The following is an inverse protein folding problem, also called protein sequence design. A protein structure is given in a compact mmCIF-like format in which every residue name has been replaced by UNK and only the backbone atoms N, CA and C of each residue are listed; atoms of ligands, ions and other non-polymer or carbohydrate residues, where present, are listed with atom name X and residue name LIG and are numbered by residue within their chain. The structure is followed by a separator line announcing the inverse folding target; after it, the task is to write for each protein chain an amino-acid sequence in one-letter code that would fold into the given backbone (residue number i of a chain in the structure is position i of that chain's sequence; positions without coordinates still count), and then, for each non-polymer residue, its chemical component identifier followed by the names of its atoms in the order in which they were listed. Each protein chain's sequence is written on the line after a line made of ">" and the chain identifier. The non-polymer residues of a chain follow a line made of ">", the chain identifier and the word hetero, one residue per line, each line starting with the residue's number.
data_IF_094867435001
#
_entry.id   IF_094867435001
#
_cell.length_a   1.000
_cell.length_b   1.000
_cell.length_c   1.000
_cell.angle_alpha   90.00
_cell.angle_beta   90.00
_cell.angle_gamma   90.00
#
_symmetry.space_group_name_H-M   'P 1'
#
loop_
_entity.id
_entity.type
_entity.pdbx_description
1 polymer ?
#
# COMPACT_ATOMS: atom_id res chain seq x y z
N UNK A 1 -0.20 -50.04 -15.26
CA UNK A 1 0.63 -48.82 -13.91
C UNK A 1 0.29 -47.78 -13.66
N UNK A 2 -1.08 -48.06 -12.97
CA UNK A 2 -2.10 -46.71 -12.95
C UNK A 2 -1.65 -45.89 -12.07
N UNK A 3 -0.85 -44.53 -12.41
CA UNK A 3 -0.75 -43.75 -11.61
C UNK A 3 -1.57 -43.02 -10.89
N UNK A 4 -2.29 -43.51 -9.34
CA UNK A 4 -2.78 -42.72 -8.46
C UNK A 4 -2.35 -41.43 -8.37
N UNK A 5 -3.31 -40.58 -9.29
CA UNK A 5 -3.04 -39.21 -8.70
C UNK A 5 -3.34 -38.95 -7.11
N UNK A 6 -2.11 -38.17 -6.43
CA UNK A 6 -3.05 -37.65 -5.13
C UNK A 6 -4.10 -36.92 -4.76
N UNK A 7 -5.10 -37.29 -4.04
CA UNK A 7 -6.31 -36.15 -4.08
C UNK A 7 -5.86 -34.55 -3.33
N UNK A 8 -4.75 -34.39 -3.13
CA UNK A 8 -4.22 -33.24 -2.47
C UNK A 8 -4.31 -32.12 -3.58
N UNK A 9 -3.98 -32.92 -4.89
CA UNK A 9 -3.80 -31.78 -6.26
C UNK A 9 -5.28 -31.23 -7.09
N UNK A 10 -6.10 -31.81 -6.59
CA UNK A 10 -7.40 -31.74 -7.26
C UNK A 10 -8.06 -30.42 -6.65
N UNK A 11 -8.27 -30.15 -4.86
CA UNK A 11 -8.49 -29.65 -4.41
C UNK A 11 -7.65 -27.88 -4.32
N UNK A 12 -6.69 -28.09 -4.32
CA UNK A 12 -5.65 -27.30 -4.98
C UNK A 12 -6.73 -26.34 -6.54
N UNK A 13 -6.32 -27.15 -7.28
CA UNK A 13 -6.75 -26.36 -9.03
C UNK A 13 -8.54 -26.40 -8.39
N UNK A 14 -9.50 -26.69 -7.59
CA UNK A 14 -10.76 -26.17 -7.81
C UNK A 14 -10.58 -24.80 -6.73
N UNK A 15 -9.90 -24.92 -5.52
CA UNK A 15 -9.55 -23.59 -4.97
C UNK A 15 -9.31 -22.20 -5.29
N UNK A 16 -7.83 -22.56 -6.64
CA UNK A 16 -7.52 -21.48 -7.33
C UNK A 16 -8.63 -21.12 -8.73
N UNK A 17 -9.16 -21.72 -8.84
CA UNK A 17 -10.08 -22.14 -10.08
C UNK A 17 -11.83 -21.25 -9.30
N UNK A 18 -11.67 -21.83 -8.47
CA UNK A 18 -12.71 -20.81 -7.33
C UNK A 18 -12.20 -19.46 -6.89
N UNK A 19 -10.95 -19.32 -6.74
CA UNK A 19 -10.35 -17.77 -6.74
C UNK A 19 -10.43 -16.99 -7.69
N UNK A 20 -9.95 -17.82 -9.04
CA UNK A 20 -9.94 -17.12 -10.78
C UNK A 20 -11.29 -16.97 -10.80
N UNK A 21 -12.26 -17.62 -10.24
CA UNK A 21 -13.97 -17.23 -11.01
C UNK A 21 -14.12 -16.46 -9.62
N UNK A 22 -13.47 -15.99 -8.44
CA UNK A 22 -13.56 -15.27 -7.73
C UNK A 22 -13.54 -14.14 -8.17
N UNK A 23 -11.98 -14.03 -8.67
CA UNK A 23 -11.38 -12.68 -9.02
C UNK A 23 -12.11 -12.19 -10.06
N UNK A 24 -12.92 -13.44 -10.81
CA UNK A 24 -14.14 -12.94 -12.45
C UNK A 24 -15.50 -12.51 -11.46
N UNK A 25 -15.42 -13.05 -10.85
CA UNK A 25 -16.94 -12.85 -10.57
C UNK A 25 -17.20 -10.92 -9.11
N UNK A 26 -15.90 -10.86 -8.88
CA UNK A 26 -14.75 -9.28 -8.35
C UNK A 26 -16.16 -8.72 -9.77
N UNK A 27 -15.60 -9.35 -11.19
CA UNK A 27 -15.47 -8.32 -12.04
C UNK A 27 -17.86 -8.51 -12.52
N UNK A 28 -18.35 -9.24 -11.84
CA UNK A 28 -19.44 -9.37 -11.98
C UNK A 28 -20.71 -8.44 -11.15
N UNK A 29 -19.97 -8.76 -9.70
CA UNK A 29 -20.67 -7.87 -8.51
C UNK A 29 -20.26 -6.33 -8.99
N UNK A 30 -19.63 -5.69 -9.13
CA UNK A 30 -19.68 -4.43 -10.07
C UNK A 30 -20.28 -4.29 -11.03
N UNK A 31 -21.32 -4.80 -11.63
CA UNK A 31 -22.33 -4.69 -12.99
C UNK A 31 -23.38 -4.92 -12.92
N UNK A 32 -24.41 -4.82 -11.99
CA UNK A 32 -25.91 -4.48 -11.69
C UNK A 32 -26.62 -4.35 -10.21
N UNK A 33 -26.80 -3.26 -10.45
CA UNK A 33 -27.94 -3.14 -9.34
C UNK A 33 -28.55 -1.21 -9.64
N UNK A 34 -28.95 -0.87 -11.04
CA UNK A 34 -30.28 -0.20 -10.83
C UNK A 34 -31.26 -0.15 -10.16
N UNK A 35 -31.49 0.57 -8.58
CA UNK A 35 -33.12 0.83 -8.77
C UNK A 35 -32.96 2.12 -8.14
N UNK A 36 -33.92 3.07 -8.09
CA UNK A 36 -34.51 4.14 -8.10
C UNK A 36 -34.56 4.95 -6.67
N UNK A 37 -34.25 6.65 -6.89
CA UNK A 37 -35.43 7.45 -5.90
C UNK A 37 -34.14 7.38 -4.53
N UNK A 38 -33.55 8.69 -3.70
CA UNK A 38 -33.87 9.62 -3.05
C UNK A 38 -32.56 10.92 -3.14
N UNK A 39 -33.46 11.67 -4.29
CA UNK A 39 -32.39 12.82 -4.08
C UNK A 39 -31.98 13.62 -3.32
N UNK A 40 -31.04 13.45 -2.47
CA UNK A 40 -30.15 14.56 -1.27
C UNK A 40 -28.85 14.14 -0.77
N UNK A 41 -28.92 12.24 -1.34
CA UNK A 41 -27.82 11.69 -0.07
C UNK A 41 -26.25 11.26 -0.62
N UNK A 42 -26.27 12.07 -2.09
CA UNK A 42 -25.08 10.82 -3.23
C UNK A 42 -24.20 12.10 -3.59
N UNK A 43 -24.02 13.17 -2.71
CA UNK A 43 -22.72 14.21 -3.16
C UNK A 43 -21.46 13.78 -2.81
N UNK A 44 -21.28 12.66 -1.50
CA UNK A 44 -20.13 12.78 -1.07
C UNK A 44 -19.15 11.45 -1.65
N UNK A 45 -19.75 10.47 -2.17
CA UNK A 45 -18.93 9.31 -2.47
C UNK A 45 -18.67 9.12 -4.43
N UNK A 46 -18.73 10.38 -5.11
CA UNK A 46 -18.62 10.24 -6.69
C UNK A 46 -17.03 9.36 -6.84
N UNK A 47 -16.81 8.68 -8.02
CA UNK A 47 -15.66 8.89 -8.12
C UNK A 47 -14.55 9.38 -9.06
N UNK A 48 -13.75 10.13 -8.88
CA UNK A 48 -12.89 11.42 -9.51
C UNK A 48 -13.12 11.22 -10.29
N UNK A 49 -13.13 11.71 -11.67
CA UNK A 49 -12.82 11.89 -12.74
C UNK A 49 -11.29 12.13 -12.75
N UNK A 50 -10.88 11.21 -14.25
CA UNK A 50 -9.47 11.65 -14.87
C UNK A 50 -8.89 12.99 -14.93
N UNK A 51 -9.86 13.68 -15.51
CA UNK A 51 -9.36 14.76 -15.75
C UNK A 51 -8.87 15.90 -14.49
N UNK A 52 -10.19 15.29 -13.45
CA UNK A 52 -9.60 16.25 -12.04
C UNK A 52 -8.06 15.56 -11.23
N UNK A 53 -7.97 14.62 -11.31
CA UNK A 53 -6.44 13.90 -10.96
C UNK A 53 -5.87 14.29 -12.12
N UNK A 54 -5.87 14.45 -12.88
CA UNK A 54 -4.72 14.78 -13.70
C UNK A 54 -4.55 16.69 -13.21
N UNK A 55 -5.67 17.22 -13.43
CA UNK A 55 -5.62 18.88 -12.60
C UNK A 55 -4.99 19.04 -11.32
N UNK A 56 -5.00 18.40 -10.65
CA UNK A 56 -4.66 18.25 -8.89
C UNK A 56 -2.90 17.55 -9.09
N UNK A 57 -2.87 16.76 -9.58
CA UNK A 57 -1.64 16.48 -9.78
C UNK A 57 -0.13 17.64 -10.64
N UNK A 58 -1.10 17.98 -11.53
CA UNK A 58 -0.26 19.16 -12.45
C UNK A 58 0.24 20.16 -11.16
N UNK A 59 -0.27 20.31 -10.57
CA UNK A 59 0.49 21.27 -9.04
C UNK A 59 1.34 20.79 -8.42
N UNK A 60 1.95 19.53 -8.07
CA UNK A 60 2.85 19.04 -7.75
C UNK A 60 3.95 19.71 -7.71
N UNK A 61 4.28 20.01 -8.81
CA UNK A 61 5.93 20.41 -9.67
C UNK A 61 6.04 21.90 -9.19
N UNK A 62 4.70 22.82 -9.14
CA UNK A 62 5.06 23.84 -8.57
C UNK A 62 5.08 24.14 -7.15
N UNK A 63 5.31 23.21 -6.29
CA UNK A 63 5.68 23.20 -4.69
C UNK A 63 7.28 22.90 -4.49
N UNK A 64 7.30 22.56 -3.45
CA UNK A 64 8.97 22.62 -3.26
C UNK A 64 9.55 21.40 -3.51
N UNK A 65 11.53 20.75 -3.77
CA UNK A 65 11.36 19.42 -4.16
C UNK A 65 10.59 18.36 -3.15
N UNK A 66 10.38 17.29 -3.93
CA UNK A 66 10.11 16.15 -3.19
C UNK A 66 11.33 14.79 -2.86
N UNK A 67 10.76 14.76 -1.94
CA UNK A 67 11.33 13.70 -1.48
C UNK A 67 10.65 11.98 -1.26
N UNK A 68 10.77 10.81 -2.04
CA UNK A 68 9.81 10.11 -2.09
C UNK A 68 10.68 8.68 -2.01
N UNK A 69 9.69 7.30 -1.06
CA UNK A 69 10.03 6.34 -1.12
C UNK A 69 9.00 5.59 -2.18
N UNK A 70 9.89 4.51 -3.34
CA UNK A 70 8.78 3.43 -3.28
C UNK A 70 9.36 1.93 -3.15
N UNK A 71 8.36 1.56 -2.60
CA UNK A 71 9.12 0.25 -2.27
C UNK A 71 8.14 -1.18 -2.82
N UNK A 72 8.83 -1.49 -3.62
CA UNK A 72 7.95 -2.24 -4.49
C UNK A 72 8.30 -1.88 -5.97
N UNK A 73 9.16 -0.56 -6.02
CA UNK A 73 9.47 0.62 -7.14
C UNK A 73 10.14 -0.40 -8.41
N UNK A 74 10.69 -1.48 -8.85
CA UNK A 74 11.40 -1.77 -9.33
C UNK A 74 10.06 -2.41 -11.03
N UNK A 75 9.14 -2.56 -10.62
CA UNK A 75 7.89 -3.77 -11.84
C UNK A 75 6.72 -2.73 -11.35
N UNK A 76 5.70 -3.19 -12.26
CA UNK A 76 4.08 -3.16 -12.09
C UNK A 76 4.13 -1.20 -12.09
N UNK A 77 2.65 -1.33 -10.18
CA UNK A 77 2.28 -0.29 -10.15
C UNK A 77 3.81 0.53 -9.45
N UNK A 78 4.36 0.05 -9.22
CA UNK A 78 5.63 0.72 -8.48
C UNK A 78 6.57 1.44 -9.94
N UNK A 79 6.93 1.06 -10.63
CA UNK A 79 7.18 1.41 -11.81
C UNK A 79 6.66 2.71 -12.29
N UNK A 80 5.30 2.11 -12.53
CA UNK A 80 3.52 3.30 -12.84
C UNK A 80 3.85 4.49 -12.28
N UNK A 81 4.37 4.46 -10.90
CA UNK A 81 4.31 5.56 -9.96
C UNK A 81 5.67 6.70 -10.13
N UNK A 82 6.99 5.93 -10.13
CA UNK A 82 8.28 6.45 -10.76
C UNK A 82 8.13 7.35 -12.41
N UNK A 83 7.76 6.60 -13.01
CA UNK A 83 7.29 6.83 -14.55
C UNK A 83 6.68 7.73 -14.77
N UNK A 84 4.94 8.48 -13.81
CA UNK A 84 4.68 9.09 -13.96
C UNK A 84 5.24 10.33 -12.98
N UNK A 85 5.56 10.46 -11.75
CA UNK A 85 6.68 11.42 -11.09
C UNK A 85 7.24 11.76 -12.23
N UNK A 86 8.38 11.30 -12.86
CA UNK A 86 9.65 11.36 -13.81
C UNK A 86 8.59 12.58 -14.82
N UNK A 87 8.04 12.74 -15.36
CA UNK A 87 7.04 12.62 -16.63
C UNK A 87 6.32 14.30 -16.21
N UNK A 88 5.63 14.11 -15.05
CA UNK A 88 5.21 15.72 -14.09
C UNK A 88 6.45 16.25 -13.93
N UNK A 89 7.36 15.70 -13.53
CA UNK A 89 8.70 16.72 -12.93
C UNK A 89 9.89 16.90 -14.48
N UNK A 90 9.05 17.14 -15.43
CA UNK A 90 10.30 16.37 -16.55
C UNK A 90 10.91 17.74 -16.91
N UNK A 91 10.15 19.34 -17.25
CA UNK A 91 11.00 20.47 -17.35
C UNK A 91 10.44 21.89 -16.79
N UNK A 92 9.74 21.37 -15.93
CA UNK A 92 8.96 22.62 -15.40
C UNK A 92 8.89 22.61 -13.51
N UNK A 93 8.65 22.92 -12.86
CA UNK A 93 9.23 23.13 -11.24
C UNK A 93 10.21 22.57 -10.42
N UNK A 94 9.55 22.06 -9.15
CA UNK A 94 10.78 21.82 -8.52
C UNK A 94 11.39 20.36 -8.76
N UNK A 95 12.28 19.28 -8.08
CA UNK A 95 12.83 18.53 -8.30
C UNK A 95 12.80 17.42 -7.84
N UNK A 96 13.15 16.20 -7.94
CA UNK A 96 12.49 15.29 -6.93
C UNK A 96 13.36 14.65 -6.76
N UNK A 97 13.78 13.70 -5.33
CA UNK A 97 14.58 12.46 -4.66
C UNK A 97 13.65 11.46 -4.53
N UNK A 98 13.67 10.97 -5.54
CA UNK A 98 13.56 8.84 -5.81
C UNK A 98 14.01 8.12 -5.34
N UNK A 99 13.68 7.02 -3.99
CA UNK A 99 14.08 5.60 -3.73
C UNK A 99 13.29 4.66 -4.10
N UNK A 100 13.93 3.92 -5.07
CA UNK A 100 13.51 2.71 -5.17
C UNK A 100 13.91 1.77 -4.59
N UNK A 101 13.12 0.95 -4.10
CA UNK A 101 13.75 0.09 -3.10
C UNK A 101 12.78 -1.29 -3.65
N UNK A 102 13.91 -2.04 -3.90
CA UNK A 102 13.59 -3.67 -4.24
C UNK A 102 14.22 -4.63 -4.68
N UNK A 103 14.18 -5.78 -4.97
CA UNK A 103 15.41 -6.75 -4.89
C UNK A 103 15.75 -7.09 -6.07
N UNK A 104 15.60 -6.35 -7.35
CA UNK A 104 15.76 -6.61 -8.96
C UNK A 104 16.61 -5.57 -9.13
N UNK A 105 18.20 -5.49 -9.27
CA UNK A 105 18.91 -4.33 -9.36
C UNK A 105 18.68 -3.97 -10.83
N UNK A 106 18.58 -5.13 -11.41
CA UNK A 106 18.66 -4.64 -13.45
C UNK A 106 17.26 -4.15 -13.51
N UNK A 107 16.04 -4.28 -13.09
CA UNK A 107 14.42 -3.87 -13.14
C UNK A 107 15.04 -2.24 -12.67
N UNK A 108 15.47 -2.47 -11.39
CA UNK A 108 15.54 -1.15 -10.71
C UNK A 108 16.68 0.18 -11.57
N UNK A 109 17.58 -0.30 -12.19
CA UNK A 109 18.35 0.10 -13.32
C UNK A 109 17.87 0.95 -14.12
N UNK A 110 17.12 0.05 -15.12
CA UNK A 110 15.94 1.06 -15.49
C UNK A 110 15.07 1.80 -15.59
N UNK A 111 14.40 1.54 -14.04
CA UNK A 111 13.21 2.74 -13.76
C UNK A 111 14.36 3.99 -13.32
N UNK A 112 15.60 3.83 -13.01
CA UNK A 112 15.96 4.90 -12.29
C UNK A 112 16.71 5.41 -13.37
N UNK A 113 17.20 4.90 -14.91
CA UNK A 113 17.71 5.57 -16.06
C UNK A 113 16.42 6.41 -17.26
N UNK A 114 15.18 5.53 -16.75
CA UNK A 114 13.75 6.09 -17.32
C UNK A 114 13.67 7.27 -16.57
N UNK A 115 13.77 7.58 -15.16
CA UNK A 115 13.72 8.40 -14.27
C UNK A 115 14.40 9.91 -14.82
N UNK A 116 16.31 9.57 -14.41
CA UNK A 116 17.00 10.34 -14.92
C UNK A 116 16.97 11.19 -16.26
N UNK A 117 16.27 10.15 -17.23
CA UNK A 117 15.85 10.94 -18.47
C UNK A 117 15.31 11.46 -18.87
N UNK A 118 14.10 11.01 -18.41
CA UNK A 118 12.63 12.17 -18.34
C UNK A 118 12.63 13.21 -17.11
N UNK A 119 13.26 13.20 -16.30
CA UNK A 119 13.43 14.41 -15.20
C UNK A 119 14.59 14.72 -15.15
N UNK A 120 15.60 15.34 -15.82
CA UNK A 120 16.72 15.75 -15.72
C UNK A 120 17.35 16.63 -14.60
N UNK A 121 17.99 16.40 -13.69
CA UNK A 121 17.89 17.30 -12.26
C UNK A 121 17.49 16.43 -10.96
N UNK A 122 16.56 15.64 -11.04
CA UNK A 122 15.69 15.05 -10.52
C UNK A 122 17.26 13.98 -10.15
N UNK A 123 16.82 13.25 -8.55
CA UNK A 123 18.05 11.71 -8.18
C UNK A 123 17.30 10.77 -8.39
N UNK A 124 17.83 9.91 -8.91
CA UNK A 124 17.34 8.28 -8.29
C UNK A 124 17.97 7.89 -7.90
N UNK A 125 17.59 7.01 -6.73
CA UNK A 125 18.19 5.93 -6.01
C UNK A 125 17.82 4.90 -5.92
N UNK A 126 18.87 3.47 -5.69
CA UNK A 126 18.41 2.16 -5.48
C UNK A 126 18.43 1.67 -4.11
N UNK A 127 17.59 1.45 -3.35
CA UNK A 127 17.27 0.57 -1.59
C UNK A 127 17.68 -1.05 -2.46
N UNK A 128 18.56 -1.60 -2.32
CA UNK A 128 18.44 -3.07 -2.31
C UNK A 128 17.80 -3.38 -1.49
N UNK A 129 16.65 -4.48 -1.36
CA UNK A 129 15.95 -5.31 -0.07
C UNK A 129 16.54 -6.45 -1.09
N UNK A 130 16.46 -7.84 0.26
CA UNK A 130 16.47 -9.39 -0.14
C UNK A 130 15.16 -9.51 -0.19
N UNK A 131 14.41 -9.47 0.97
CA UNK A 131 12.93 -10.11 0.89
C UNK A 131 12.08 -9.11 1.98
N UNK A 132 11.36 -7.95 1.19
CA UNK A 132 10.43 -7.31 2.26
C UNK A 132 9.52 -7.73 3.03
N UNK A 133 9.61 -9.41 2.76
CA UNK A 133 8.48 -10.05 4.26
C UNK A 133 8.63 -10.17 5.21
N UNK A 134 10.49 -9.98 5.26
CA UNK A 134 11.43 -9.93 6.62
C UNK A 134 11.33 -8.34 7.21
N UNK A 135 10.73 -8.09 8.37
CA UNK A 135 10.90 -7.18 9.43
C UNK A 135 12.03 -6.44 9.81
N UNK A 136 13.08 -7.91 9.60
CA UNK A 136 14.69 -7.19 9.59
C UNK A 136 15.48 -6.42 8.10
N UNK A 137 15.07 -7.09 7.15
CA UNK A 137 15.41 -6.29 5.90
C UNK A 137 14.51 -4.73 5.59
N UNK A 138 13.06 -5.03 6.15
CA UNK A 138 12.32 -3.42 6.21
C UNK A 138 13.13 -2.43 7.23
N UNK A 139 13.61 -2.85 8.17
CA UNK A 139 14.49 -2.36 9.18
C UNK A 139 15.98 -1.34 8.74
N UNK A 140 16.86 -2.52 7.85
CA UNK A 140 17.71 -2.12 7.11
C UNK A 140 17.82 -1.27 6.55
N UNK A 141 16.48 -1.39 5.29
CA UNK A 141 16.22 -0.57 4.12
C UNK A 141 15.66 0.84 5.02
N UNK A 142 14.65 0.94 5.26
CA UNK A 142 14.72 2.62 6.27
C UNK A 142 15.83 3.27 7.13
N UNK A 143 17.15 2.17 7.77
CA UNK A 143 17.84 2.45 7.88
C UNK A 143 19.17 3.30 6.98
N UNK A 144 19.34 2.58 6.16
CA UNK A 144 20.03 3.40 4.88
C UNK A 144 19.24 4.87 4.23
N UNK A 145 18.19 4.72 4.10
CA UNK A 145 17.35 5.81 3.71
C UNK A 145 16.94 6.82 4.63
N UNK A 146 17.14 6.72 5.61
CA UNK A 146 17.24 7.70 7.17
C UNK A 146 18.89 8.04 6.98
N UNK A 147 19.84 7.51 7.03
CA UNK A 147 21.08 7.50 6.92
C UNK A 147 21.35 8.91 5.30
N UNK A 148 20.86 8.33 3.89
CA UNK A 148 21.44 8.61 3.26
C UNK A 148 20.43 10.08 2.82
N UNK A 149 19.44 10.42 3.73
CA UNK A 149 18.93 11.47 3.72
C UNK A 149 19.60 12.87 4.82
N UNK A 150 19.70 12.39 6.31
CA UNK A 150 20.82 12.40 6.85
C UNK A 150 21.96 12.40 6.72
N UNK A 151 22.70 12.31 5.38
CA UNK A 151 24.33 12.23 5.18
C UNK A 151 24.11 13.73 4.08
N UNK A 152 23.15 13.35 3.22
CA UNK A 152 22.79 14.89 2.17
C UNK A 152 21.42 15.07 1.83
N UNK A 153 21.35 16.02 2.87
CA UNK A 153 20.20 16.61 2.76
C UNK A 153 18.96 17.05 1.23
N UNK A 154 18.09 16.85 0.88
CA UNK A 154 18.17 16.98 -0.71
C UNK A 154 17.40 18.61 -0.55
N UNK A 155 18.33 19.31 -1.63
CA UNK A 155 18.21 20.90 -2.07
C UNK A 155 18.32 21.57 -1.02
N UNK A 156 19.18 21.19 0.13
CA UNK A 156 19.27 22.24 1.88
C UNK A 156 18.78 22.52 2.53
N UNK A 157 17.32 21.82 1.76
CA UNK A 157 16.17 21.60 2.98
C UNK A 157 16.50 20.31 4.42
N UNK A 158 15.05 20.36 4.65
CA UNK A 158 15.60 19.66 6.04
C UNK A 158 15.30 18.37 5.71
N UNK A 159 16.26 16.66 6.58
CA UNK A 159 16.05 15.58 6.43
C UNK A 159 14.26 15.31 6.36
N UNK A 160 14.17 15.04 5.21
CA UNK A 160 12.24 14.46 5.28
C UNK A 160 12.06 13.36 4.30
N UNK A 161 10.93 13.06 4.30
CA UNK A 161 10.09 12.01 3.12
C UNK A 161 8.36 13.30 3.35
N UNK A 162 8.16 13.35 2.05
CA UNK A 162 7.17 14.05 1.26
C UNK A 162 6.22 12.53 0.97
N UNK A 163 7.01 11.84 0.92
CA UNK A 163 5.98 10.73 0.28
C UNK A 163 6.30 8.74 0.70
N UNK A 164 5.70 8.22 0.89
CA UNK A 164 5.81 6.60 0.91
C UNK A 164 4.75 6.00 0.52
N UNK A 165 5.37 5.11 -0.82
CA UNK A 165 4.23 4.66 -1.50
C UNK A 165 5.08 3.08 -1.49
N UNK A 166 4.23 2.13 -0.54
CA UNK A 166 4.28 0.81 -0.46
C UNK A 166 3.26 0.03 -1.55
N UNK A 167 4.16 -0.58 -2.94
CA UNK A 167 3.39 -1.63 -3.33
C UNK A 167 4.14 -2.67 -3.64
N UNK A 168 5.42 -2.93 -2.73
CA UNK A 168 5.68 -4.17 -2.71
C UNK A 168 4.57 -5.78 -1.87
N UNK A 169 4.52 -6.62 -2.41
CA UNK A 169 3.73 -7.57 -2.80
C UNK A 169 3.98 -8.88 -3.02
N UNK A 170 3.86 -10.15 -2.36
CA UNK A 170 3.98 -11.63 -2.93
C UNK A 170 2.95 -11.79 -3.79
N UNK A 171 3.17 -12.61 -4.63
CA UNK A 171 1.91 -12.99 -5.52
C UNK A 171 1.25 -13.66 -4.77
N UNK A 172 -0.63 -13.72 -4.69
CA UNK A 172 -1.29 -14.37 -4.30
C UNK A 172 -1.31 -15.95 -4.29
N UNK A 173 -0.70 -16.30 -5.91
CA UNK A 173 -0.69 -17.18 -6.50
C UNK A 173 0.30 -18.39 -6.27
N UNK A 174 1.11 -17.96 -5.43
CA UNK A 174 1.92 -18.94 -5.56
C UNK A 174 1.78 -19.87 -3.94
N UNK A 175 2.51 -20.70 -3.65
CA UNK A 175 2.20 -21.28 -2.55
C UNK A 175 2.57 -20.36 -1.07
N UNK A 176 2.19 -20.42 -0.05
CA UNK A 176 2.15 -20.14 1.23
C UNK A 176 3.25 -20.42 1.84
N UNK A 177 4.03 -19.18 1.89
CA UNK A 177 5.50 -19.65 2.57
C UNK A 177 5.35 -18.47 3.96
N UNK A 178 6.19 -19.59 4.91
CA UNK A 178 6.50 -18.39 6.20
C UNK A 178 7.63 -18.22 6.06
N UNK A 179 7.85 -16.91 6.68
CA UNK A 179 9.39 -16.39 6.74
C UNK A 179 10.43 -17.17 8.29
N UNK A 180 11.48 -16.64 8.05
CA UNK A 180 12.31 -17.07 9.14
C UNK A 180 11.84 -16.40 10.87
N UNK A 181 11.12 -15.42 10.23
CA UNK A 181 10.54 -14.47 11.28
C UNK A 181 9.36 -15.18 12.08
N UNK A 182 9.31 -15.99 11.37
CA UNK A 182 7.66 -16.76 11.69
C UNK A 182 6.12 -16.04 11.31
N UNK A 183 6.47 -15.23 10.32
CA UNK A 183 5.01 -14.61 9.89
C UNK A 183 4.83 -15.41 8.28
N UNK A 184 3.62 -15.12 8.32
CA UNK A 184 3.14 -15.78 6.67
C UNK A 184 3.94 -14.43 5.51
N UNK A 185 4.23 -14.69 4.55
CA UNK A 185 4.92 -13.90 3.62
C UNK A 185 4.21 -13.11 3.11
N UNK A 186 2.82 -13.22 2.68
CA UNK A 186 1.63 -12.69 1.90
C UNK A 186 0.99 -11.80 2.81
N UNK A 187 0.69 -12.26 4.23
CA UNK A 187 0.20 -11.20 4.88
C UNK A 187 1.31 -10.05 5.43
N UNK A 188 2.58 -10.55 5.73
CA UNK A 188 3.90 -10.06 5.59
C UNK A 188 4.10 -8.85 4.85
N UNK A 189 4.41 -9.06 3.91
CA UNK A 189 4.19 -7.77 2.44
C UNK A 189 3.22 -6.97 2.59
N UNK A 190 2.25 -7.33 3.18
CA UNK A 190 1.39 -6.65 3.04
C UNK A 190 0.45 -5.54 3.86
N UNK A 191 0.99 -6.11 5.26
CA UNK A 191 0.40 -5.49 6.39
C UNK A 191 1.40 -4.89 7.32
N UNK A 192 2.42 -6.54 7.69
CA UNK A 192 3.51 -6.01 9.19
C UNK A 192 4.48 -5.28 8.18
N UNK A 193 5.24 -5.60 7.52
CA UNK A 193 6.07 -5.20 6.68
C UNK A 193 5.77 -3.60 6.06
N UNK A 194 4.76 -2.77 6.23
CA UNK A 194 4.46 -2.19 5.74
C UNK A 194 3.78 -1.28 7.06
N UNK A 195 3.62 -1.48 7.82
CA UNK A 195 3.85 -0.61 8.78
C UNK A 195 4.72 -0.55 10.16
N UNK A 196 6.08 -1.69 9.91
CA UNK A 196 6.77 -1.23 10.02
C UNK A 196 7.98 -0.24 9.69
N UNK A 197 7.65 -0.13 8.02
CA UNK A 197 8.35 0.54 7.16
C UNK A 197 7.72 1.50 7.54
N UNK A 198 6.10 2.57 8.00
CA UNK A 198 5.46 3.23 8.19
C UNK A 198 6.30 3.81 9.51
N UNK A 199 6.22 3.54 10.18
CA UNK A 199 6.43 3.57 11.56
C UNK A 199 8.15 4.15 11.62
N UNK A 200 9.25 3.32 11.24
CA UNK A 200 11.14 3.48 10.84
C UNK A 200 10.68 5.16 10.54
N UNK A 201 9.75 5.33 9.50
CA UNK A 201 9.88 6.63 8.19
C UNK A 201 8.96 7.75 8.63
N UNK A 202 8.43 7.43 9.73
CA UNK A 202 7.28 8.57 10.43
C UNK A 202 8.17 9.89 10.97
N UNK A 203 9.05 9.82 11.41
CA UNK A 203 10.31 10.92 11.94
C UNK A 203 10.59 11.96 10.87
N UNK A 204 11.06 11.06 9.46
CA UNK A 204 11.28 12.24 8.59
C UNK A 204 9.72 12.31 7.60
N UNK A 205 8.79 11.81 7.57
CA UNK A 205 7.56 12.03 7.28
C UNK A 205 7.22 13.49 7.67
N UNK A 206 7.56 13.19 9.26
CA UNK A 206 6.37 13.99 9.88
C UNK A 206 7.29 15.35 9.96
N UNK A 207 8.81 15.40 9.44
CA UNK A 207 9.41 16.59 8.73
C UNK A 207 9.04 17.06 7.30
N UNK A 208 8.33 16.73 6.38
CA UNK A 208 7.79 17.66 5.34
C UNK A 208 6.62 18.89 5.54
N UNK A 209 7.04 19.48 4.89
CA UNK A 209 6.61 21.00 5.01
C UNK A 209 5.39 20.69 4.33
N UNK A 210 4.48 19.76 3.43
CA UNK A 210 3.68 19.41 2.54
C UNK A 210 2.44 19.03 3.42
N UNK A 211 3.14 17.76 4.48
CA UNK A 211 2.79 17.04 5.31
C UNK A 211 3.34 15.96 4.35
N UNK A 212 3.15 14.72 5.23
CA UNK A 212 3.59 13.52 4.58
C UNK A 212 2.41 12.80 4.66
N UNK A 213 2.89 11.75 3.30
CA UNK A 213 2.13 10.81 2.65
C UNK A 213 2.21 9.81 2.86
N UNK A 214 1.75 8.82 3.80
CA UNK A 214 1.83 7.21 3.13
C UNK A 214 0.72 6.50 2.26
N UNK A 215 0.85 6.01 1.18
CA UNK A 215 0.04 4.97 0.66
C UNK A 215 0.82 3.40 0.54
N UNK A 216 -0.70 2.88 0.91
CA UNK A 216 -0.37 1.24 0.98
C UNK A 216 -1.08 0.57 -0.16
N UNK A 217 -0.68 0.22 -1.19
CA UNK A 217 -1.42 -0.22 -2.37
C UNK A 217 -2.14 -1.39 -1.90
N UNK A 218 -3.52 -1.65 -1.99
CA UNK A 218 -3.74 -3.05 -1.08
C UNK A 218 -5.18 -2.80 -0.65
N UNK A 219 -6.28 -3.39 -1.95
CA UNK A 219 -7.75 -3.60 -1.61
C UNK A 219 -8.17 -2.40 -0.48
N UNK A 220 -7.88 -1.13 -0.85
CA UNK A 220 -8.88 -0.15 0.07
C UNK A 220 -10.20 -0.01 -0.56
N UNK A 221 -11.09 0.29 0.42
CA UNK A 221 -12.85 0.14 0.57
C UNK A 221 -13.27 -1.29 -0.45
N UNK A 222 -12.92 -2.51 0.29
CA UNK A 222 -12.75 -3.81 0.14
C UNK A 222 -13.05 -4.27 2.05
N UNK A 223 -13.65 -3.98 2.67
CA UNK A 223 -13.82 -3.94 4.51
C UNK A 223 -15.05 -5.12 4.70
N UNK A 224 -14.87 -6.14 4.06
CA UNK A 224 -16.21 -7.04 4.40
C UNK A 224 -15.71 -7.64 6.00
N UNK A 225 -16.62 -7.25 6.76
CA UNK A 225 -16.84 -7.84 8.03
C UNK A 225 -18.25 -7.33 8.57
N UNK A 226 -18.36 -8.85 8.93
CA UNK A 226 -20.27 -8.76 9.42
C UNK A 226 -20.76 -8.38 10.71
N UNK A 227 -21.55 -7.76 11.30
CA UNK A 227 -21.51 -7.46 12.81
C UNK A 227 -21.47 -8.71 13.08
N UNK A 228 -20.79 -9.00 14.44
CA UNK A 228 -21.00 -10.31 15.48
C UNK A 228 -20.05 -11.00 15.76
N UNK A 229 -18.95 -10.83 13.88
CA UNK A 229 -18.13 -11.96 13.96
C UNK A 229 -16.93 -11.11 14.98
N UNK A 230 -16.36 -12.51 15.14
CA UNK A 230 -14.15 -12.04 15.85
C UNK A 230 -13.80 -11.15 14.82
N UNK A 231 -13.18 -10.24 15.23
CA UNK A 231 -11.91 -9.50 14.55
C UNK A 231 -10.83 -10.01 13.77
N UNK A 232 -10.91 -10.27 12.15
CA UNK A 232 -9.83 -10.70 12.07
C UNK A 232 -8.51 -10.13 12.13
N UNK A 233 -8.02 -10.58 13.49
CA UNK A 233 -6.29 -10.14 13.57
C UNK A 233 -5.42 -11.92 13.24
N UNK A 234 -4.51 -10.83 12.66
CA UNK A 234 -3.26 -11.94 12.47
C UNK A 234 -3.14 -12.70 11.28
N UNK A 235 -2.28 -13.86 10.98
CA UNK A 235 -2.35 -14.65 9.63
C UNK A 235 -4.09 -15.42 10.25
N UNK A 236 -4.51 -15.84 9.02
CA UNK A 236 -5.98 -16.76 9.30
C UNK A 236 -4.91 -18.17 9.29
N UNK A 237 -6.40 -19.17 10.19
CA UNK A 237 -5.80 -20.64 10.66
C UNK A 237 -5.69 -20.97 8.97
N UNK A 238 -4.81 -22.53 9.20
CA UNK A 238 -4.91 -23.44 7.74
C UNK A 238 -6.04 -23.76 7.26
N UNK A 239 -7.00 -24.15 7.85
CA UNK A 239 -8.64 -24.75 7.21
C UNK A 239 -8.80 -23.27 6.75
N UNK A 240 -9.03 -22.24 7.43
CA UNK A 240 -9.29 -20.89 7.11
C UNK A 240 -8.82 -20.22 5.60
N UNK A 241 -7.61 -20.81 5.47
CA UNK A 241 -6.29 -20.05 4.80
C UNK A 241 -6.51 -19.68 3.15
N UNK A 242 -6.90 -18.56 2.55
CA UNK A 242 -6.79 -18.66 1.65
C UNK A 242 -7.17 -16.92 1.20
N UNK A 243 -6.59 -16.33 -0.05
CA UNK A 243 -6.66 -15.28 -1.04
C UNK A 243 -7.38 -13.90 -0.06
N UNK A 244 -9.11 -14.45 -0.23
CA UNK A 244 -9.80 -13.43 0.43
C UNK A 244 -9.96 -13.41 1.52
N UNK A 245 -9.69 -14.43 2.19
CA UNK A 245 -8.72 -14.14 3.96
C UNK A 245 -7.67 -13.21 4.59
N UNK A 246 -6.76 -13.69 3.77
CA UNK A 246 -5.79 -12.92 4.09
C UNK A 246 -6.40 -11.33 3.48
N UNK A 247 -6.40 -11.47 2.68
CA UNK A 247 -7.43 -9.47 2.08
C UNK A 247 -8.15 -9.36 3.27
N UNK A 248 -9.26 -9.88 3.82
CA UNK A 248 -9.83 -9.45 4.71
C UNK A 248 -9.03 -9.21 6.15
N UNK A 249 -8.33 -9.95 6.91
CA UNK A 249 -7.45 -9.54 7.74
C UNK A 249 -6.54 -8.90 7.96
N UNK A 250 -6.28 -8.62 6.18
CA UNK A 250 -4.96 -7.33 6.19
C UNK A 250 -5.47 -6.02 5.85
N UNK A 251 -6.90 -6.18 5.18
CA UNK A 251 -7.79 -4.62 5.34
C UNK A 251 -8.54 -3.86 6.25
N UNK A 252 -8.41 -5.37 7.39
CA UNK A 252 -9.50 -4.89 8.62
C UNK A 252 -7.74 -4.37 9.48
N UNK A 253 -6.71 -5.12 10.00
CA UNK A 253 -5.71 -4.46 10.47
C UNK A 253 -5.60 -3.11 10.31
N UNK A 254 -5.37 -3.09 8.83
CA UNK A 254 -4.56 -1.79 8.28
C UNK A 254 -5.16 -0.52 8.83
N UNK A 255 -7.00 -0.53 8.69
CA UNK A 255 -7.88 0.55 8.76
C UNK A 255 -7.82 0.73 10.45
N UNK A 256 -7.67 -0.20 10.96
CA UNK A 256 -7.35 0.26 12.14
C UNK A 256 -5.59 0.81 12.75
N UNK A 257 -4.82 0.19 12.56
CA UNK A 257 -3.44 0.58 12.35
C UNK A 257 -3.53 2.14 11.75
N UNK A 258 -3.99 2.36 10.70
CA UNK A 258 -3.80 3.50 10.15
C UNK A 258 -4.81 4.51 10.65
N UNK A 259 -5.79 4.45 11.59
CA UNK A 259 -6.50 5.24 12.29
C UNK A 259 -5.48 5.58 13.31
N UNK A 260 -4.82 4.96 14.07
CA UNK A 260 -3.83 4.77 15.39
C UNK A 260 -2.90 5.38 15.14
N UNK A 261 -1.88 5.44 13.65
CA UNK A 261 -1.13 6.34 13.39
C UNK A 261 -1.21 7.55 12.39
N UNK A 262 -2.70 7.76 12.19
CA UNK A 262 -3.11 8.89 12.15
C UNK A 262 -3.26 9.84 13.34
N UNK A 263 -3.68 9.08 14.38
CA UNK A 263 -3.91 10.29 15.19
C UNK A 263 -2.92 10.16 16.27
N UNK A 264 -1.62 9.82 16.06
CA UNK A 264 -0.57 9.69 16.93
C UNK A 264 0.06 10.57 16.09
N UNK A 265 0.05 11.36 14.80
CA UNK A 265 0.65 11.77 14.24
C UNK A 265 -0.23 13.08 13.37
N UNK A 266 -1.37 13.26 14.34
CA UNK A 266 -2.50 14.25 14.30
C UNK A 266 -1.53 15.59 13.27
N UNK A 267 -1.91 16.75 12.36
CA UNK A 267 -0.98 17.57 11.86
C UNK A 267 -0.26 17.42 11.27
N UNK A 268 0.44 16.35 10.84
CA UNK A 268 2.00 16.10 10.24
C UNK A 268 1.30 14.95 8.88
N UNK A 269 1.09 13.90 9.22
CA UNK A 269 1.32 12.54 8.26
C UNK A 269 -0.35 12.03 7.96
N UNK A 270 -0.44 12.03 6.82
CA UNK A 270 -1.54 11.16 6.02
C UNK A 270 -1.14 9.73 5.81
N UNK A 271 -2.16 8.94 5.99
CA UNK A 271 -2.38 7.64 5.99
C UNK A 271 -3.64 6.97 4.87
N UNK A 272 -3.05 6.45 3.70
CA UNK A 272 -4.02 5.78 3.04
C UNK A 272 -4.54 4.83 2.23
N UNK A 273 -4.63 3.62 2.43
CA UNK A 273 -4.29 2.20 1.37
C UNK A 273 -5.78 2.19 0.11
N UNK A 274 -5.01 1.76 -1.24
CA UNK A 274 -6.24 1.96 -1.99
C UNK A 274 -5.85 0.90 -2.63
N UNK A 275 -7.17 0.00 -3.04
CA UNK A 275 -7.47 -0.77 -4.60
C UNK A 275 -7.65 -0.05 -5.70
N UNK A 276 -7.01 -0.47 -7.15
CA UNK A 276 -6.53 0.68 -7.70
C UNK A 276 -7.33 -0.48 -9.14
N UNK A 277 -8.05 -1.19 -9.08
CA UNK A 277 -8.48 -2.12 -10.02
C UNK A 277 -7.79 -3.43 -10.30
N UNK A 278 -8.21 -3.90 -11.50
CA UNK A 278 -7.08 -4.73 -11.67
C UNK A 278 -6.08 -4.53 -12.90
N UNK A 279 -5.05 -3.29 -12.70
CA UNK A 279 -3.71 -3.07 -12.56
C UNK A 279 -3.63 -3.92 -14.34
N UNK A 280 -2.62 -3.23 -15.36
CA UNK A 280 -2.33 -3.80 -16.26
C UNK A 280 -0.74 -4.25 -16.01
N UNK A 281 -0.26 -4.69 -16.29
CA UNK A 281 1.02 -5.37 -15.60
C UNK A 281 1.06 -6.48 -15.58
N UNK A 282 2.99 -6.83 -15.39
CA UNK A 282 3.43 -8.07 -15.58
C UNK A 282 3.30 -8.85 -14.23
N UNK A 283 2.63 -8.78 -13.11
CA UNK A 283 2.69 -9.61 -12.53
C UNK A 283 1.77 -10.75 -12.84
N UNK A 284 0.83 -10.62 -13.75
CA UNK A 284 -0.12 -12.24 -14.76
C UNK A 284 0.90 -13.06 -15.24
N UNK A 285 1.42 -11.76 -16.11
CA UNK A 285 2.40 -13.02 -16.49
C UNK A 285 3.65 -13.63 -16.22
N UNK A 286 4.12 -13.33 -15.26
CA UNK A 286 5.48 -13.38 -14.24
C UNK A 286 5.78 -15.44 -14.26
N UNK A 287 6.47 -15.91 -14.47
CA UNK A 287 7.09 -17.09 -14.18
C UNK A 287 6.79 -18.34 -13.21
N UNK A 288 6.76 -17.31 -12.42
CA UNK A 288 6.98 -17.49 -10.53
C UNK A 288 5.06 -18.02 -10.80
N UNK A 289 4.14 -17.80 -11.63
CA UNK A 289 2.31 -18.23 -11.34
C UNK A 289 2.23 -19.56 -12.18
N UNK A 290 1.45 -19.91 -11.80
CA UNK A 290 1.38 -21.56 -12.19
C UNK A 290 1.43 -21.50 -13.71
N UNK A 291 1.10 -22.59 -14.56
CA UNK A 291 1.19 -22.41 -15.91
C UNK A 291 -0.26 -21.96 -16.67
N UNK A 292 -1.31 -22.88 -15.88
CA UNK A 292 -2.50 -23.05 -16.45
C UNK A 292 -3.54 -21.58 -15.81
N UNK A 293 -2.46 -20.89 -14.75
CA UNK A 293 -3.22 -19.46 -14.92
C UNK A 293 -2.47 -18.63 -15.52
N UNK A 294 -1.62 -18.79 -16.13
CA UNK A 294 -0.88 -17.46 -17.38
C UNK A 294 -1.64 -18.33 -18.91
N UNK A 295 -1.95 -19.60 -19.00
CA UNK A 295 -2.80 -19.95 -20.16
C UNK A 295 -3.90 -19.34 -20.29
N UNK A 296 -4.93 -19.18 -19.42
CA UNK A 296 -6.27 -18.63 -18.98
C UNK A 296 -5.91 -17.18 -19.08
N UNK A 297 -5.27 -16.56 -18.36
CA UNK A 297 -4.29 -14.74 -18.30
C UNK A 297 -4.36 -14.50 -19.95
N UNK A 298 -3.59 -14.80 -21.11
CA UNK A 298 -3.02 -15.27 -22.04
C UNK A 298 -4.57 -15.11 -23.28
N UNK A 299 -5.45 -15.70 -22.31
CA UNK A 299 -7.01 -16.22 -23.70
C UNK A 299 -7.83 -14.75 -23.51
N UNK A 300 -7.69 -14.06 -21.95
CA UNK A 300 -8.99 -13.41 -21.08
C UNK A 300 -8.54 -11.82 -21.06
N UNK A 301 -7.09 -11.99 -21.52
CA UNK A 301 -6.16 -10.31 -21.71
C UNK A 301 -6.88 -9.68 -22.62
N UNK A 302 -7.14 -10.00 -23.99
CA UNK A 302 -7.93 -8.97 -24.66
C UNK A 302 -9.12 -8.60 -24.26
N UNK A 303 -10.30 -9.51 -24.00
CA UNK A 303 -11.82 -8.77 -23.20
C UNK A 303 -11.05 -8.38 -22.15
N UNK A 304 -10.57 -8.53 -20.68
CA UNK A 304 -10.14 -7.33 -19.90
C UNK A 304 -9.30 -6.28 -20.52
N UNK A 305 -8.19 -6.31 -21.04
CA UNK A 305 -7.40 -5.26 -21.25
C UNK A 305 -8.54 -4.33 -21.84
N UNK A 306 -9.58 -4.47 -22.69
CA UNK A 306 -10.74 -3.68 -23.80
C UNK A 306 -11.72 -2.62 -22.64
N UNK A 307 -11.88 -3.44 -21.76
CA UNK A 307 -13.86 -2.99 -20.79
C UNK A 307 -13.44 -2.86 -19.57
N UNK A 308 -12.16 -3.60 -18.36
CA UNK A 308 -12.36 -3.35 -16.94
C UNK A 308 -10.61 -3.50 -16.03
N UNK A 309 -9.39 -3.07 -17.10
CA UNK A 309 -7.89 -3.13 -16.76
C UNK A 309 -8.00 -1.41 -16.67
N UNK A 310 -7.40 -1.40 -15.69
CA UNK A 310 -6.43 0.02 -15.49
C UNK A 310 -5.50 0.27 -16.02
N UNK A 311 -5.33 1.24 -16.79
CA UNK A 311 -3.98 1.11 -17.58
C UNK A 311 -3.21 1.73 -16.33
N UNK A 312 -1.60 1.02 -16.95
CA UNK A 312 -0.76 1.53 -16.57
C UNK A 312 -0.40 3.14 -16.27
N UNK A 313 -0.71 4.04 -17.02
CA UNK A 313 -0.92 5.77 -17.59
C UNK A 313 -1.95 6.24 -15.82
N UNK A 314 -3.22 5.41 -15.69
CA UNK A 314 -3.80 5.43 -15.40
C UNK A 314 -3.56 5.78 -13.54
N UNK A 315 -3.20 4.05 -13.49
CA UNK A 315 -2.79 4.05 -12.34
C UNK A 315 -1.48 5.05 -11.91
N UNK A 316 -0.53 5.27 -12.42
CA UNK A 316 0.42 6.23 -12.17
C UNK A 316 -0.30 7.42 -12.05
N UNK A 317 -1.25 7.78 -12.16
CA UNK A 317 -1.75 9.38 -11.92
C UNK A 317 -2.66 9.50 -10.66
N UNK A 318 -3.36 8.15 -10.61
CA UNK A 318 -4.15 8.02 -9.25
C UNK A 318 -2.88 7.45 -8.17
N UNK A 319 -2.57 6.57 -8.20
CA UNK A 319 -0.84 7.07 -7.20
C UNK A 319 -0.81 8.13 -6.83
N UNK A 320 -0.46 9.52 -7.79
CA UNK A 320 -0.09 10.17 -7.24
C UNK A 320 -1.32 11.16 -6.80
N UNK A 321 -2.25 11.20 -7.07
CA UNK A 321 -3.49 12.13 -6.45
C UNK A 321 -3.35 11.65 -4.89
N UNK A 322 -2.88 10.54 -4.29
CA UNK A 322 -3.05 10.27 -2.92
C UNK A 322 -2.02 11.40 -1.59
N UNK A 323 -0.94 12.05 -2.95
CA UNK A 323 -0.34 12.68 -2.29
C UNK A 323 -0.34 14.06 -2.14
N UNK A 324 -1.56 14.25 -2.57
CA UNK A 324 -2.17 15.68 -3.10
C UNK A 324 -3.05 16.10 -1.55
N UNK A 325 -3.62 17.75 -1.60
CA UNK A 325 -4.14 18.12 -0.09
C UNK A 325 -6.12 17.38 -0.35
N UNK A 326 -5.91 16.95 -1.38
CA UNK A 326 -7.36 15.91 -1.12
C UNK A 326 -7.27 14.86 0.26
N UNK A 327 -6.07 14.47 0.70
CA UNK A 327 -6.16 13.63 1.62
C UNK A 327 -4.85 14.38 2.21
N UNK A 328 -5.83 14.50 3.21
CA UNK A 328 -4.73 15.50 4.74
C UNK A 328 -4.39 14.81 5.75
N UNK A 329 -3.31 15.22 6.35
CA UNK A 329 -3.64 15.08 7.56
C UNK A 329 -4.06 15.10 8.77
N UNK A 330 -4.82 14.46 9.40
CA UNK A 330 -5.68 14.26 10.52
C UNK A 330 -5.76 15.98 11.18
N UNK A 331 -6.85 16.66 11.17
CA UNK A 331 -6.70 18.04 11.98
C UNK A 331 -6.47 19.18 10.89
N UNK A 332 -5.73 18.85 10.01
CA UNK A 332 -5.22 19.72 8.70
C UNK A 332 -6.16 20.23 7.99
N UNK A 333 -6.81 21.80 7.90
CA UNK A 333 -7.69 22.07 6.80
C UNK A 333 -6.71 22.59 5.39
N UNK A 334 -7.54 22.72 4.68
CA UNK A 334 -6.72 23.04 3.78
C UNK A 334 -8.28 23.97 2.80
N UNK A 335 -7.38 24.98 2.25
CA UNK A 335 -8.18 26.51 1.89
C UNK A 335 -8.44 25.69 0.32
N UNK A 336 -9.92 25.84 0.02
CA UNK A 336 -10.73 25.37 -1.22
C UNK A 336 -10.17 24.50 -1.63
N UNK A 337 -10.43 23.18 -0.76
CA UNK A 337 -10.23 21.53 -0.88
C UNK A 337 -11.08 21.37 -0.20
N UNK A 338 -12.21 20.62 -0.35
CA UNK A 338 -12.51 19.51 0.03
C UNK A 338 -12.27 18.27 0.79
N UNK A 339 -11.58 17.95 1.68
CA UNK A 339 -11.03 16.65 2.23
C UNK A 339 -11.80 15.33 1.95
N UNK A 340 -11.33 14.32 1.73
CA UNK A 340 -11.87 12.62 1.61
C UNK A 340 -12.38 12.39 2.55
N UNK A 341 -13.20 11.57 2.39
CA UNK A 341 -14.02 11.20 3.82
C UNK A 341 -13.08 10.03 4.04
N UNK A 342 -12.77 10.05 5.27
CA UNK A 342 -11.82 9.40 5.91
C UNK A 342 -12.74 7.65 6.72
N UNK A 343 -11.48 6.62 7.22
CA UNK A 343 -12.30 5.57 7.71
C UNK A 343 -12.84 5.83 8.65
N UNK A 344 -13.00 6.80 9.54
CA UNK A 344 -14.02 6.88 10.80
C UNK A 344 -14.58 7.54 10.48
N UNK A 345 -15.44 7.90 8.82
CA UNK A 345 -16.44 8.80 8.63
C UNK A 345 -16.51 10.11 8.59
N UNK A 346 -15.35 10.65 9.08
CA UNK A 346 -15.09 12.20 9.10
C UNK A 346 -14.38 12.59 7.47
N UNK A 347 -14.61 13.67 7.40
CA UNK A 347 -13.87 14.31 6.16
C UNK A 347 -12.58 14.73 6.91
N UNK A 348 -11.47 14.45 6.43
CA UNK A 348 -10.32 14.67 6.66
C UNK A 348 -9.35 14.14 7.92
N UNK A 349 -9.99 12.66 7.91
CA UNK A 349 -9.70 11.83 8.67
C UNK A 349 -8.06 12.01 9.27
N UNK A 350 -7.35 11.66 8.43
CA UNK A 350 -6.22 11.41 7.77
C UNK A 350 -5.78 9.93 7.79
N UNK A 351 -6.77 9.43 7.82
CA UNK A 351 -6.96 7.89 7.61
C UNK A 351 -7.98 7.54 6.36
N UNK A 352 -7.16 6.76 5.36
CA UNK A 352 -8.33 6.68 4.37
C UNK A 352 -8.06 5.56 3.59
N UNK A 353 -9.54 4.56 3.24
CA UNK A 353 -9.75 3.69 2.52
C UNK A 353 -10.38 3.86 1.14
N UNK A 354 -9.41 3.48 -0.04
CA UNK A 354 -9.96 3.81 -1.18
C UNK A 354 -10.41 3.23 -2.37
N UNK A 355 -11.28 3.10 -3.04
CA UNK A 355 -11.32 2.44 -4.30
C UNK A 355 -10.74 3.02 -5.88
N UNK A 356 -10.99 2.50 -6.85
CA UNK A 356 -10.31 2.53 -8.47
C UNK A 356 -9.72 3.76 -8.55
N UNK A 357 -10.46 5.09 -8.04
CA UNK A 357 -10.09 6.39 -8.36
C UNK A 357 -9.46 6.97 -7.09
N UNK A 358 -8.92 6.20 -6.21
CA UNK A 358 -9.20 7.27 -5.20
C UNK A 358 -10.03 7.61 -4.37
N UNK A 359 -11.54 6.95 -4.90
CA UNK A 359 -13.02 7.17 -4.34
C UNK A 359 -12.99 6.67 -2.68
N UNK A 360 -13.66 7.72 -1.58
CA UNK A 360 -13.70 6.61 -0.48
C UNK A 360 -15.04 5.96 -0.49
N UNK A 361 -14.63 4.79 0.22
CA UNK A 361 -15.17 3.81 0.64
C UNK A 361 -17.09 4.65 0.48
N UNK A 362 -17.41 3.54 -0.18
CA UNK A 362 -19.63 3.83 0.17
C UNK A 362 -20.14 3.17 1.49
N UNK A 363 -19.29 2.51 1.67
CA UNK A 363 -19.76 1.23 2.80
C UNK A 363 -19.55 2.31 4.48
N UNK A 364 -20.90 2.47 4.59
CA UNK A 364 -20.74 3.39 5.93
C UNK A 364 -20.15 2.86 7.12
N UNK A 365 -19.33 3.46 7.21
CA UNK A 365 -18.56 3.44 8.28
C UNK A 365 -18.74 2.55 9.52
N UNK A 366 -17.06 2.15 9.85
CA UNK A 366 -16.64 0.49 10.56
C UNK A 366 -17.81 1.03 12.05
N UNK A 367 -18.69 2.10 12.03
CA UNK A 367 -19.57 2.09 13.25
C UNK A 367 -20.33 0.90 13.69
N UNK A 368 -20.90 0.00 12.55
CA UNK A 368 -21.37 -0.78 13.12
C UNK A 368 -20.60 -2.53 13.21
N UNK A 369 -19.17 -2.67 13.26
CA UNK A 369 -18.54 -3.14 12.53
C UNK A 369 -17.16 -3.32 13.48
N UNK A 370 -17.13 -2.33 14.55
CA UNK A 370 -15.50 -1.81 15.16
C UNK A 370 -16.59 -1.92 16.84
N UNK A 371 -16.29 -3.44 17.04
CA UNK A 371 -16.69 -3.78 18.31
C UNK A 371 -15.34 -2.47 19.21
N UNK A 372 -15.79 -2.28 20.41
CA UNK A 372 -15.28 -1.66 21.61
C UNK A 372 -13.56 -2.18 22.16
N UNK A 373 -12.91 -1.36 21.80
CA UNK A 373 -11.12 -1.92 22.06
C UNK A 373 -10.52 -2.27 20.56
N UNK A 374 -11.13 -2.70 19.96
CA UNK A 374 -10.78 -3.60 18.75
C UNK A 374 -9.60 -2.88 17.95
N UNK A 375 -8.94 -1.41 18.03
CA UNK A 375 -8.59 -0.84 17.51
C UNK A 375 -7.20 -1.13 18.36
N UNK A 376 -7.32 -0.83 19.61
CA UNK A 376 -6.01 -0.97 20.49
C UNK A 376 -5.71 -2.95 20.74
N UNK A 377 -6.21 -3.51 20.30
CA UNK A 377 -5.94 -4.80 20.26
C UNK A 377 -5.44 -5.29 19.04
N UNK A 378 -5.75 -4.62 18.09
CA UNK A 378 -4.70 -4.73 16.53
C UNK A 378 -3.77 -4.00 16.92
N UNK A 379 -3.62 -3.05 17.59
CA UNK A 379 -2.13 -2.60 17.89
C UNK A 379 -1.07 -3.19 18.89
N UNK A 380 -1.48 -3.59 19.91
CA UNK A 380 -1.26 -4.88 20.76
C UNK A 380 -0.68 -5.44 20.27
N UNK A 381 -1.33 -6.35 19.29
CA UNK A 381 -1.22 -7.29 18.56
C UNK A 381 0.11 -7.61 17.69
N UNK A 382 0.08 -5.69 16.95
CA UNK A 382 0.64 -5.07 15.70
C UNK A 382 2.11 -5.06 16.64
N UNK A 383 2.47 -4.38 17.71
CA UNK A 383 3.51 -3.98 18.74
C UNK A 383 4.14 -5.23 19.25
N UNK A 384 3.28 -6.42 19.82
CA UNK A 384 3.55 -7.51 20.38
C UNK A 384 4.39 -8.28 19.03
N UNK A 385 3.82 -8.29 17.95
CA UNK A 385 4.78 -9.38 16.50
C UNK A 385 5.96 -8.47 16.45
N UNK A 386 6.05 -6.99 16.62
CA UNK A 386 7.22 -6.60 16.39
C UNK A 386 8.28 -6.89 17.57
N UNK A 387 8.31 -7.07 18.48
CA UNK A 387 8.65 -6.84 20.14
C UNK A 387 9.61 -8.55 19.83
N UNK A 388 8.59 -9.69 19.68
CA UNK A 388 8.87 -11.06 19.16
C UNK A 388 9.81 -10.77 18.01
N UNK A 389 9.68 -10.54 17.37
CA UNK A 389 10.48 -10.22 15.93
C UNK A 389 12.10 -9.67 16.07
N UNK A 390 11.91 -8.83 16.85
CA UNK A 390 13.43 -7.84 17.39
C UNK A 390 13.81 -8.89 17.95
N UNK A 391 12.93 -9.21 19.51
CA UNK A 391 13.80 -10.46 20.20
C UNK A 391 14.54 -11.48 19.48
N UNK A 392 13.71 -12.09 18.31
CA UNK A 392 13.91 -13.16 18.20
C UNK A 392 15.27 -12.54 17.25
N UNK A 393 15.54 -11.75 16.39
CA UNK A 393 16.75 -10.67 15.78
C UNK A 393 18.05 -10.54 16.34
N UNK A 394 17.76 -10.56 17.51
CA UNK A 394 19.13 -10.43 18.54
C UNK A 394 20.14 -11.25 18.14
N UNK A 395 21.40 -11.23 18.06
CA UNK A 395 22.31 -11.79 18.15
C UNK A 395 22.63 -12.65 19.73
N UNK A 396 22.76 -13.90 19.96
CA UNK A 396 22.55 -14.44 21.08
C UNK A 396 23.91 -13.76 21.79
N UNK A 397 24.28 -13.25 22.57
CA UNK A 397 25.52 -12.63 22.92
C UNK A 397 25.44 -11.36 23.73
N UNK A 398 24.63 -10.21 22.95
CA UNK A 398 24.20 -8.70 23.41
C UNK A 398 22.79 -8.96 24.19
N UNK A 399 23.36 -8.90 25.54
CA UNK A 399 23.32 -8.44 27.20
C UNK A 399 22.85 -7.13 26.96
N UNK A 400 22.00 -6.14 26.19
CA UNK A 400 21.86 -4.68 26.16
C UNK A 400 20.86 -5.28 26.76
N UNK A 401 19.54 -4.54 27.71
CA UNK A 401 18.76 -4.03 28.56
C UNK A 401 17.59 -3.12 27.70
N UNK A 402 17.16 -3.96 26.84
CA UNK A 402 15.72 -2.98 26.31
C UNK A 402 15.50 -2.40 26.86
N UNK A 403 15.28 -1.30 27.03
CA UNK A 403 13.98 -0.20 27.94
C UNK A 403 12.84 -0.48 26.74
N UNK A 404 12.00 -1.50 26.59
CA UNK A 404 10.93 -1.61 25.87
C UNK A 404 10.10 -0.67 26.64
N UNK A 405 10.10 0.57 25.67
CA UNK A 405 9.57 1.82 26.15
C UNK A 405 9.94 3.15 25.30
N UNK A 406 10.93 3.51 24.69
CA UNK A 406 11.44 4.60 23.97
C UNK A 406 11.28 4.43 22.06
N UNK A 407 9.95 4.35 22.47
CA UNK A 407 9.26 4.61 20.79
C UNK A 407 8.26 5.94 20.90
N UNK A 408 8.40 5.98 22.05
CA UNK A 408 7.30 6.84 23.24
C UNK A 408 8.00 8.36 23.53
N UNK A 409 8.80 8.51 23.10
CA UNK A 409 9.85 10.03 23.75
C UNK A 409 10.58 10.55 23.01
N UNK A 410 10.63 11.28 21.94
CA UNK A 410 11.00 12.25 21.57
C UNK A 410 10.27 13.42 20.55
N UNK A 411 9.29 13.88 20.86
CA UNK A 411 8.69 15.40 20.14
C UNK A 411 7.61 15.66 20.91
N UNK A 412 8.17 16.35 22.23
CA UNK A 412 7.23 17.53 22.62
C UNK A 412 7.74 18.62 21.93
#
# INVERSE_FOLDING_TARGET
>A
MLLRLSASNECDACSVLGNIVFALVLIREDGGGSFASSSQHNLFAAMPSLRVIQREIAKLPQGPPLVIVISGGTTGIGSYIAKELARLFASKGSKLRVYIVGRNITRAEKVLAEGRYLSPGSEWRFVKATDLALISEVDRCCADIIKQETDAPFHGGPVRLDALYMTHARSPLVNREMTEEGLDSFLSTLYYSRIRMTMNLIPLLSASPLNGHVISVYAGSFEEVKAGDEPPIGCPPDDAYGVSTVRRNTVYMKNFAFEELASRHAGRVSFAHIYPGLVDGPAFTDPGNPLWFRVIWRLLYPLLWLTYMTSAEDCGKVMLYLSTPRFPAKGVKQEGIEPAMGTDGKLGSGSYALGQRADPSKVRSFDKVRPEGVGERIWAHTMETFERIVRKNKPQGSETEIQAGSWETEIS
#
